data_IF_169903057936
#
_entry.id   IF_169903057936
#
_cell.length_a   1.000
_cell.length_b   1.000
_cell.length_c   1.000
_cell.angle_alpha   90.00
_cell.angle_beta   90.00
_cell.angle_gamma   90.00
#
_symmetry.space_group_name_H-M   'P 1'
#
loop_
_entity.id
_entity.type
_entity.pdbx_description
1 polymer ?
#
# COMPACT_ATOMS: atom_id res chain seq x y z
N UNK A 1 -1.32 6.03 17.97
CA UNK A 1 -1.91 5.79 17.05
C UNK A 1 -0.93 5.18 15.44
N UNK A 2 -1.32 4.34 15.32
CA UNK A 2 -1.48 3.40 14.10
C UNK A 2 -1.98 4.17 13.05
N UNK A 3 -1.25 4.15 12.04
CA UNK A 3 -1.93 4.97 10.36
C UNK A 3 -1.76 3.74 9.45
N UNK A 4 -1.97 2.82 8.84
CA UNK A 4 -1.51 2.40 7.30
C UNK A 4 -2.81 2.84 6.09
N UNK A 5 -1.41 3.21 5.40
CA UNK A 5 -2.02 4.01 3.77
C UNK A 5 -1.68 2.87 3.05
N UNK A 6 -3.11 2.19 2.66
CA UNK A 6 -2.81 1.52 1.27
C UNK A 6 -3.10 2.07 -0.15
N UNK A 7 -2.24 2.04 -0.82
CA UNK A 7 -1.67 2.68 -2.40
C UNK A 7 -1.26 2.05 -3.12
N UNK A 8 -2.26 2.04 -4.16
CA UNK A 8 -1.15 1.34 -5.30
C UNK A 8 0.13 1.77 -5.31
N UNK A 9 0.22 2.88 -5.95
CA UNK A 9 1.66 3.81 -6.25
C UNK A 9 2.24 4.46 -5.08
N UNK A 10 3.56 4.36 -4.68
CA UNK A 10 4.87 4.45 -3.81
C UNK A 10 6.07 4.72 -4.83
N UNK A 11 7.07 5.13 -4.39
CA UNK A 11 8.52 5.05 -4.79
C UNK A 11 8.84 3.85 -4.48
N UNK A 12 9.54 3.07 -5.72
CA UNK A 12 10.27 3.78 -6.56
C UNK A 12 9.05 4.06 -8.25
N UNK A 13 7.52 3.68 -7.68
CA UNK A 13 6.70 3.35 -8.60
C UNK A 13 5.63 4.32 -8.91
N UNK A 14 6.47 5.38 -9.02
CA UNK A 14 5.24 6.45 -9.07
C UNK A 14 5.26 7.34 -10.51
N UNK A 15 3.92 7.30 -11.44
CA UNK A 15 3.65 7.25 -12.43
C UNK A 15 2.53 8.80 -12.72
N UNK A 16 1.95 8.92 -11.38
CA UNK A 16 0.84 9.98 -11.21
C UNK A 16 0.75 10.68 -10.14
N UNK A 17 -0.20 11.61 -9.87
CA UNK A 17 -0.55 12.51 -8.47
C UNK A 17 -0.76 11.88 -7.58
N UNK A 18 -1.75 10.51 -7.83
CA UNK A 18 -2.38 9.41 -6.74
C UNK A 18 -0.90 8.85 -5.97
N UNK A 19 0.32 8.86 -6.86
CA UNK A 19 1.23 8.54 -6.36
C UNK A 19 1.80 9.77 -5.37
N UNK A 20 2.43 10.78 -5.75
CA UNK A 20 2.95 11.47 -5.34
C UNK A 20 2.12 12.35 -4.07
N UNK A 21 0.71 12.17 -3.86
CA UNK A 21 0.18 12.57 -2.94
C UNK A 21 0.45 11.52 -1.70
N UNK A 22 0.24 10.29 -2.05
CA UNK A 22 0.24 9.20 -0.73
C UNK A 22 2.09 9.14 -0.15
N UNK A 23 3.41 9.71 -1.47
CA UNK A 23 4.03 9.63 -0.74
C UNK A 23 4.69 10.98 0.58
N UNK A 24 3.75 12.32 -0.24
CA UNK A 24 4.05 13.25 0.53
C UNK A 24 3.29 13.25 1.66
N UNK A 25 2.26 12.80 1.66
CA UNK A 25 0.93 12.77 3.10
C UNK A 25 1.74 11.88 4.32
N UNK A 26 2.19 10.77 3.94
CA UNK A 26 2.76 10.28 4.51
C UNK A 26 4.26 10.71 5.44
N UNK A 27 5.10 11.67 4.31
CA UNK A 27 6.47 12.69 5.26
C UNK A 27 5.83 13.55 6.00
N UNK A 28 4.50 14.10 5.77
CA UNK A 28 4.18 14.89 7.03
C UNK A 28 3.63 14.65 7.95
N UNK A 29 2.67 12.71 7.82
CA UNK A 29 2.23 12.25 8.77
C UNK A 29 3.14 11.61 10.30
N UNK A 30 4.48 10.69 9.10
CA UNK A 30 5.26 10.52 10.13
C UNK A 30 5.63 10.74 11.63
N UNK A 31 5.37 12.38 11.99
CA UNK A 31 5.83 13.15 13.15
C UNK A 31 4.51 13.10 13.67
N UNK A 32 3.57 12.68 13.74
CA UNK A 32 2.05 12.58 14.18
C UNK A 32 1.53 11.58 14.34
N UNK A 33 1.91 10.59 13.94
CA UNK A 33 1.53 8.90 14.24
C UNK A 33 2.21 7.80 13.34
N UNK A 34 2.39 6.70 14.21
CA UNK A 34 3.12 5.41 13.55
C UNK A 34 2.47 5.29 12.54
N UNK A 35 3.04 5.41 11.09
CA UNK A 35 2.17 5.33 9.59
C UNK A 35 2.89 4.41 9.33
N UNK A 36 2.77 3.58 8.58
CA UNK A 36 2.73 2.37 7.35
C UNK A 36 2.29 2.37 6.62
N UNK A 37 2.70 2.21 5.50
CA UNK A 37 2.81 2.25 3.88
C UNK A 37 2.31 1.12 3.36
N UNK A 38 1.28 0.59 3.05
CA UNK A 38 1.05 -0.84 2.05
C UNK A 38 1.66 -0.17 0.45
N UNK A 39 1.49 -0.64 -0.06
CA UNK A 39 1.85 -0.73 -1.45
C UNK A 39 1.89 -1.51 -2.74
N UNK A 40 1.48 -1.54 -3.91
CA UNK A 40 2.05 -2.51 -5.02
C UNK A 40 3.20 -2.28 -5.63
N UNK A 41 3.85 -3.53 -6.03
CA UNK A 41 5.00 -3.03 -7.06
C UNK A 41 5.91 -4.73 -6.75
N UNK A 42 5.73 -5.17 -5.30
CA UNK A 42 6.31 -6.46 -4.86
C UNK A 42 7.48 -5.59 -3.65
N UNK A 43 8.06 -6.35 -3.03
CA UNK A 43 8.98 -5.95 -1.96
C UNK A 43 9.82 -4.87 -2.08
N UNK A 44 9.88 -3.98 -0.94
CA UNK A 44 11.07 -3.28 -1.23
C UNK A 44 12.48 -3.32 -0.62
N UNK A 45 13.52 -3.20 -1.55
CA UNK A 45 15.44 -3.45 -1.48
C UNK A 45 15.42 -2.28 -0.48
N UNK A 46 15.79 -2.67 0.51
CA UNK A 46 16.69 -2.02 1.54
C UNK A 46 17.88 -0.81 0.91
N UNK A 47 17.64 0.51 1.68
CA UNK A 47 18.31 0.94 1.05
C UNK A 47 18.03 2.19 -0.67
N UNK A 48 17.00 1.57 -1.18
CA UNK A 48 16.39 2.31 -2.03
C UNK A 48 15.39 2.90 -1.83
N UNK A 49 15.05 3.90 -2.74
CA UNK A 49 14.09 4.81 -2.53
C UNK A 49 12.74 4.01 -2.62
N UNK A 50 11.56 4.73 -1.60
CA UNK A 50 10.64 4.34 -0.89
C UNK A 50 10.76 2.97 0.07
N UNK A 51 11.85 2.92 0.07
CA UNK A 51 12.02 1.10 1.04
C UNK A 51 12.52 1.94 2.38
N UNK A 52 12.10 2.79 3.23
CA UNK A 52 12.13 3.49 4.39
C UNK A 52 10.97 2.55 5.15
N UNK A 53 11.85 2.78 6.60
CA UNK A 53 10.93 1.82 7.61
C UNK A 53 9.43 1.97 7.69
N UNK A 54 8.42 0.84 7.74
CA UNK A 54 7.19 0.80 8.11
C UNK A 54 6.65 0.77 6.24
N UNK A 55 7.24 1.01 5.15
CA UNK A 55 7.15 0.38 4.02
C UNK A 55 7.05 -0.68 3.72
N UNK A 56 5.64 -1.33 3.33
CA UNK A 56 5.87 -3.00 3.25
C UNK A 56 5.30 -2.47 1.04
N UNK A 57 5.64 -3.78 0.59
CA UNK A 57 5.37 -3.43 -1.07
C UNK A 57 4.87 -5.16 -1.45
N UNK A 58 3.90 -5.19 -2.41
CA UNK A 58 2.96 -6.28 -2.32
C UNK A 58 3.14 -7.07 -3.98
N UNK A 59 3.73 -8.22 -4.17
CA UNK A 59 3.65 -8.52 -5.63
C UNK A 59 2.02 -8.78 -6.16
N UNK A 60 1.66 -9.10 -7.22
CA UNK A 60 0.49 -9.96 -7.46
C UNK A 60 0.95 -11.11 -7.03
N UNK A 61 -0.11 -11.91 -6.92
CA UNK A 61 0.06 -13.19 -6.42
C UNK A 61 -0.38 -14.44 -7.60
N UNK A 62 0.58 -15.23 -7.43
CA UNK A 62 1.58 -16.18 -8.42
C UNK A 62 -0.09 -16.80 -8.94
N UNK A 63 -0.91 -17.47 -8.39
CA UNK A 63 -1.91 -17.85 -8.30
C UNK A 63 -3.34 -17.78 -8.79
N UNK A 64 -2.73 -16.07 -9.43
CA UNK A 64 -3.98 -15.31 -10.45
C UNK A 64 -3.52 -14.92 -11.42
N UNK A 65 -1.89 -15.24 -11.72
CA UNK A 65 -1.52 -15.20 -12.99
C UNK A 65 -2.81 -15.40 -14.11
N UNK A 66 -2.63 -14.89 -15.03
CA UNK A 66 -3.07 -15.21 -16.14
C UNK A 66 -5.04 -14.61 -16.13
N UNK A 67 -5.04 -14.19 -14.83
CA UNK A 67 -6.53 -13.44 -14.77
C UNK A 67 -6.81 -12.28 -15.10
N UNK A 68 -8.18 -11.80 -15.10
CA UNK A 68 -8.02 -10.80 -15.62
C UNK A 68 -7.44 -9.14 -14.29
N UNK A 69 -7.49 -8.18 -15.42
CA UNK A 69 -6.63 -7.96 -14.22
C UNK A 69 -7.64 -7.23 -12.90
N UNK A 70 -8.58 -6.52 -12.63
CA UNK A 70 -9.64 -6.78 -11.79
C UNK A 70 -9.34 -7.56 -10.42
N UNK A 71 -9.13 -8.90 -10.96
CA UNK A 71 -8.91 -10.18 -9.83
C UNK A 71 -7.61 -10.21 -9.58
N UNK A 72 -6.74 -9.63 -10.32
CA UNK A 72 -4.91 -9.80 -10.27
C UNK A 72 -4.90 -8.36 -9.00
N UNK A 73 -5.87 -7.23 -9.38
CA UNK A 73 -5.36 -6.29 -8.20
C UNK A 73 -6.44 -6.55 -6.76
N UNK A 74 -7.23 -7.41 -6.74
CA UNK A 74 -7.79 -7.92 -5.46
C UNK A 74 -7.26 -8.94 -4.84
N UNK A 75 -6.03 -9.82 -5.75
CA UNK A 75 -5.27 -10.42 -5.05
C UNK A 75 -4.20 -9.67 -4.14
N UNK A 76 -3.70 -8.51 -4.62
CA UNK A 76 -2.63 -7.54 -3.38
C UNK A 76 -3.64 -7.14 -2.62
N UNK A 77 -4.77 -6.76 -2.95
CA UNK A 77 -5.49 -5.90 -1.63
C UNK A 77 -6.07 -6.99 -0.89
N UNK A 78 -6.01 -8.59 -0.83
CA UNK A 78 -6.21 -9.37 0.01
C UNK A 78 -4.97 -9.63 0.93
N UNK A 79 -3.91 -9.48 0.31
CA UNK A 79 -2.72 -9.54 1.21
C UNK A 79 -2.55 -7.87 1.91
N UNK A 80 -2.44 -6.91 1.08
CA UNK A 80 -2.55 -5.36 1.89
C UNK A 80 -3.56 -5.87 3.18
N UNK A 81 -4.61 -6.34 3.22
CA UNK A 81 -6.02 -6.73 4.42
C UNK A 81 -5.27 -6.92 5.43
N UNK A 82 -4.43 -8.25 4.71
CA UNK A 82 -3.62 -9.03 6.30
C UNK A 82 -2.60 -7.97 6.91
N UNK A 83 -2.13 -7.41 6.22
CA UNK A 83 -0.93 -6.00 6.29
C UNK A 83 -1.62 -5.52 7.75
N UNK A 84 -3.00 -4.76 7.74
CA UNK A 84 -3.07 -4.28 8.40
C UNK A 84 -3.68 -4.70 9.73
N UNK A 85 -3.46 -5.80 10.70
CA UNK A 85 -3.97 -6.43 11.17
C UNK A 85 -3.28 -5.45 12.31
N UNK A 86 -3.72 -4.93 13.40
CA UNK A 86 -3.43 -4.17 14.47
C UNK A 86 -3.48 -2.25 14.24
N UNK A 87 -3.75 -2.25 13.08
CA UNK A 87 -4.05 -0.93 12.61
C UNK A 87 -5.22 -0.29 13.51
N UNK A 88 -5.20 1.12 13.87
CA UNK A 88 -5.88 2.22 14.19
C UNK A 88 -7.12 2.57 13.73
N UNK A 89 -6.31 3.18 12.19
CA UNK A 89 -6.80 4.03 11.01
C UNK A 89 -6.28 2.92 9.92
N UNK A 90 -7.06 2.94 8.91
CA UNK A 90 -6.89 3.00 7.54
C UNK A 90 -7.27 3.72 6.59
N UNK A 91 -6.17 4.14 5.62
CA UNK A 91 -6.72 5.06 4.83
C UNK A 91 -6.05 4.60 3.20
N UNK A 92 -7.62 4.05 3.05
CA UNK A 92 -7.31 3.55 1.07
C UNK A 92 -6.93 4.37 0.54
N UNK A 93 -6.18 4.72 -0.32
CA UNK A 93 -6.27 6.07 -1.29
C UNK A 93 -6.20 5.04 -3.10
N UNK A 94 -6.89 5.55 -3.72
CA UNK A 94 -7.50 5.16 -5.10
C UNK A 94 -8.52 4.51 -5.02
N UNK A 95 -8.92 3.85 -6.24
CA UNK A 95 -10.22 2.44 -6.53
C UNK A 95 -9.27 1.17 -6.52
N UNK A 96 -7.97 0.93 -6.82
CA UNK A 96 -7.31 -0.09 -7.03
C UNK A 96 -6.75 -0.43 -5.15
N UNK A 97 -6.41 0.09 -4.24
CA UNK A 97 -6.44 -0.09 -3.04
C UNK A 97 -7.65 -0.14 -2.09
N UNK A 98 -8.81 0.41 -2.89
CA UNK A 98 -10.08 0.48 -1.67
C UNK A 98 -10.27 -0.48 -1.46
N UNK A 99 -10.52 -2.17 -2.09
CA UNK A 99 -10.87 -2.87 -1.49
C UNK A 99 -10.45 -3.50 -0.37
N UNK A 100 -8.65 -3.36 -0.15
CA UNK A 100 -8.39 -3.63 1.01
C UNK A 100 -8.71 -3.15 2.05
N UNK A 101 -9.31 -1.63 2.34
CA UNK A 101 -9.35 -0.55 2.95
C UNK A 101 -10.66 -0.62 3.13
N UNK A 102 -11.74 -1.88 2.73
CA UNK A 102 -12.98 -2.26 2.59
C UNK A 102 -12.91 -3.75 3.84
N UNK A 103 -12.16 -4.24 3.73
CA UNK A 103 -12.04 -5.59 4.40
C UNK A 103 -11.00 -5.51 5.15
N UNK A 104 -10.40 -4.30 5.13
CA UNK A 104 -9.39 -4.15 6.83
C UNK A 104 -10.15 -3.65 7.99
N UNK A 105 -10.18 -5.03 8.80
CA UNK A 105 -11.17 -4.89 10.33
C UNK A 105 -10.55 -5.04 11.69
#
# INVERSE_FOLDING_TARGET
MRVDLLTKEYPPFIYGGAGVHVNELAKVLRPLADVRVHAFGGPREPGTEGADDGVTGYPEIAELDGANAALRTFGVDLEMTQGTEGTDLVHSHTWYANLAGHLAG
#
